data_IF_248609602207
#
_entry.id   IF_248609602207
#
_cell.length_a   1.000
_cell.length_b   1.000
_cell.length_c   1.000
_cell.angle_alpha   90.00
_cell.angle_beta   90.00
_cell.angle_gamma   90.00
#
_symmetry.space_group_name_H-M   'P 1'
#
loop_
_entity.id
_entity.type
_entity.pdbx_description
1 polymer ?
#
# COMPACT_ATOMS: atom_id res chain seq x y z
N UNK A 1 15.23 -13.53 -20.30
CA UNK A 1 14.42 -12.55 -19.53
C UNK A 1 13.30 -13.34 -18.66
N UNK A 2 13.84 -14.08 -17.89
CA UNK A 2 13.57 -15.20 -16.90
C UNK A 2 14.05 -15.04 -15.14
N UNK A 3 14.80 -14.35 -14.83
CA UNK A 3 15.18 -14.24 -13.32
C UNK A 3 14.18 -12.95 -13.04
N UNK A 4 13.90 -11.88 -13.82
CA UNK A 4 13.16 -11.09 -13.25
C UNK A 4 11.72 -11.48 -12.60
N UNK A 5 10.74 -12.50 -13.20
CA UNK A 5 9.82 -13.04 -12.84
C UNK A 5 9.97 -14.12 -11.94
N UNK A 6 10.87 -14.58 -11.25
CA UNK A 6 10.69 -15.36 -9.59
C UNK A 6 11.36 -14.29 -9.24
N UNK A 7 12.12 -13.64 -8.75
CA UNK A 7 12.72 -12.56 -7.95
C UNK A 7 11.34 -11.60 -7.37
N UNK A 8 10.58 -11.03 -8.64
CA UNK A 8 9.62 -10.55 -8.44
C UNK A 8 8.28 -11.03 -7.57
N UNK A 9 8.46 -12.35 -7.63
CA UNK A 9 6.96 -13.55 -7.24
C UNK A 9 7.68 -13.61 -5.82
N UNK A 10 8.74 -13.79 -5.28
CA UNK A 10 8.86 -13.95 -3.86
C UNK A 10 9.21 -12.76 -3.53
N UNK A 11 9.49 -11.61 -4.14
CA UNK A 11 9.36 -10.01 -3.46
C UNK A 11 8.26 -9.56 -2.85
N UNK A 12 7.13 -9.79 -4.19
CA UNK A 12 5.73 -9.74 -3.85
C UNK A 12 5.17 -10.74 -2.59
N UNK A 13 5.31 -11.83 -2.98
CA UNK A 13 5.17 -12.68 -2.23
C UNK A 13 5.26 -12.29 -0.12
N UNK A 14 6.75 -11.89 -0.06
CA UNK A 14 7.05 -11.41 1.39
C UNK A 14 6.59 -10.46 1.79
N UNK A 15 6.29 -8.88 0.67
CA UNK A 15 5.96 -7.94 0.75
C UNK A 15 4.11 -8.27 1.34
N UNK A 16 3.35 -8.80 0.90
CA UNK A 16 2.09 -9.38 1.23
C UNK A 16 1.85 -10.56 2.88
N UNK A 17 3.07 -11.19 2.90
CA UNK A 17 3.47 -11.81 4.33
C UNK A 17 3.41 -10.90 5.82
N UNK A 18 4.85 -10.06 5.36
CA UNK A 18 5.13 -9.32 6.48
C UNK A 18 4.28 -8.26 6.42
N UNK A 19 3.50 -7.30 5.37
CA UNK A 19 3.08 -6.10 5.99
C UNK A 19 1.39 -6.51 5.68
N UNK A 20 0.84 -7.42 5.38
CA UNK A 20 -0.44 -7.98 4.92
C UNK A 20 -0.85 -8.95 5.62
N UNK A 21 -0.12 -9.87 6.59
CA UNK A 21 -0.47 -11.02 7.23
C UNK A 21 -1.23 -11.95 6.50
N UNK A 22 -0.86 -12.41 5.46
CA UNK A 22 -1.65 -13.01 4.18
C UNK A 22 -0.80 -14.34 4.48
N UNK A 23 -1.97 -15.59 4.63
CA UNK A 23 -0.97 -17.20 4.68
C UNK A 23 -0.30 -17.54 2.95
N UNK A 24 1.24 -17.97 3.62
CA UNK A 24 1.69 -18.60 2.74
C UNK A 24 1.61 -19.69 1.69
N UNK A 25 0.68 -20.36 2.43
CA UNK A 25 -0.46 -21.60 1.46
C UNK A 25 -1.86 -21.07 0.76
N UNK A 26 -2.30 -19.99 1.56
CA UNK A 26 -3.34 -19.31 0.81
C UNK A 26 -2.79 -18.39 -0.60
N UNK A 27 -1.35 -18.03 -0.66
CA UNK A 27 -0.42 -17.45 -1.70
C UNK A 27 -0.12 -18.08 -2.34
N UNK A 28 0.28 -19.28 -2.37
CA UNK A 28 0.80 -20.20 -3.18
C UNK A 28 -0.08 -21.18 -3.83
N UNK A 29 -1.16 -21.21 -3.47
CA UNK A 29 -2.11 -22.20 -4.06
C UNK A 29 -3.11 -21.19 -4.59
N UNK A 30 -2.89 -19.52 -4.75
CA UNK A 30 -4.00 -18.56 -5.40
C UNK A 30 -3.25 -19.06 -6.83
N UNK A 31 -4.99 -19.26 -7.86
CA UNK A 31 -4.19 -19.49 -9.31
C UNK A 31 -3.90 -17.82 -10.13
N UNK A 32 -2.81 -17.95 -10.71
CA UNK A 32 -2.14 -16.98 -11.92
C UNK A 32 -2.61 -15.39 -11.43
N UNK A 33 -4.53 -15.57 -12.21
CA UNK A 33 -5.09 -14.40 -12.29
C UNK A 33 -5.75 -13.85 -11.61
N UNK A 34 -6.18 -14.88 -10.57
CA UNK A 34 -6.69 -14.07 -9.24
C UNK A 34 -6.21 -13.33 -8.28
N UNK A 35 -4.54 -13.44 -8.22
CA UNK A 35 -3.55 -13.33 -7.26
C UNK A 35 -3.54 -11.45 -8.37
N UNK A 36 -3.38 -11.34 -9.61
CA UNK A 36 -2.94 -10.34 -10.41
C UNK A 36 -3.82 -9.20 -9.42
N UNK A 37 -5.79 -9.67 -9.73
CA UNK A 37 -6.55 -8.84 -8.97
C UNK A 37 -6.85 -8.30 -7.80
N UNK A 38 -5.84 -9.25 -7.04
CA UNK A 38 -6.20 -9.00 -5.68
C UNK A 38 -4.83 -7.98 -5.23
N UNK A 39 -3.34 -8.03 -5.74
CA UNK A 39 -2.55 -7.22 -6.40
C UNK A 39 -3.09 -5.80 -6.23
N UNK A 40 -3.67 -6.12 -7.84
CA UNK A 40 -3.99 -4.37 -8.17
C UNK A 40 -5.16 -3.72 -7.35
N UNK A 41 -6.33 -4.56 -6.14
CA UNK A 41 -7.13 -4.11 -5.51
C UNK A 41 -6.30 -4.06 -4.07
N UNK A 42 -5.14 -4.42 -3.77
CA UNK A 42 -4.36 -4.17 -2.79
C UNK A 42 -3.22 -2.82 -3.33
N UNK A 43 -3.60 -2.21 -4.20
CA UNK A 43 -2.36 -1.11 -5.03
C UNK A 43 -3.71 -0.01 -4.55
N UNK A 44 -4.82 -0.09 -5.07
CA UNK A 44 -5.50 0.86 -5.19
C UNK A 44 -5.53 1.29 -3.83
N UNK A 45 -6.24 0.54 -2.75
CA UNK A 45 -6.33 0.87 -1.40
C UNK A 45 -5.16 1.34 -0.78
N UNK A 46 -3.86 1.11 -0.89
CA UNK A 46 -2.41 1.67 -0.34
C UNK A 46 -2.30 3.21 -0.85
N UNK A 47 -2.76 3.29 -2.15
CA UNK A 47 -2.71 4.69 -3.11
C UNK A 47 -4.25 5.57 -2.27
N UNK A 48 -4.93 4.86 -2.18
CA UNK A 48 -6.01 5.90 -1.35
C UNK A 48 -6.11 5.44 0.06
N UNK A 49 -5.22 4.66 0.68
CA UNK A 49 -4.44 5.19 2.51
C UNK A 49 -3.27 6.56 2.22
N UNK A 50 -2.50 6.21 1.10
CA UNK A 50 -1.24 7.07 1.41
C UNK A 50 -2.30 8.87 1.21
N UNK A 51 -2.90 8.76 0.27
CA UNK A 51 -4.22 9.91 -0.03
C UNK A 51 -5.02 10.95 0.98
N UNK A 52 -5.05 9.45 1.79
CA UNK A 52 -5.88 10.31 3.08
C UNK A 52 -5.10 11.11 4.25
N UNK A 53 -3.47 10.00 4.34
CA UNK A 53 -2.54 10.57 5.15
C UNK A 53 -2.13 11.92 4.75
N UNK A 54 -1.99 12.00 3.49
CA UNK A 54 -1.69 13.81 2.83
C UNK A 54 -2.56 14.62 3.11
N UNK A 55 -3.55 14.30 2.92
CA UNK A 55 -4.72 15.50 3.39
C UNK A 55 -4.67 15.75 5.11
N UNK A 56 -4.88 14.53 5.53
CA UNK A 56 -4.23 14.66 6.87
C UNK A 56 -3.41 16.09 7.40
N UNK A 57 -2.39 15.63 6.99
CA UNK A 57 -1.21 16.80 7.12
C UNK A 57 -1.48 17.68 6.47
N UNK A 58 -2.22 18.14 4.98
CA UNK A 58 -2.61 19.30 4.91
C UNK A 58 -3.37 20.26 5.69
N UNK A 59 -4.11 19.60 6.68
CA UNK A 59 -5.30 19.84 7.11
C UNK A 59 -4.59 20.01 8.41
N UNK A 60 -3.74 19.94 9.03
CA UNK A 60 -2.95 19.86 9.97
C UNK A 60 -1.90 21.00 10.13
N UNK A 61 -1.43 21.25 8.64
CA UNK A 61 -0.37 22.42 8.22
C UNK A 61 -1.51 23.71 7.89
N UNK A 62 -2.87 23.58 7.37
CA UNK A 62 -3.43 24.50 7.88
C UNK A 62 -4.29 25.16 8.42
N UNK A 63 -4.50 24.56 9.56
CA UNK A 63 -4.58 24.66 10.98
C UNK A 63 -3.86 25.27 11.48
N UNK A 64 -2.38 24.71 11.86
CA UNK A 64 -1.65 25.64 12.43
C UNK A 64 -1.13 26.71 11.73
N UNK A 65 -1.01 26.93 10.55
CA UNK A 65 -1.17 28.33 9.89
C UNK A 65 -2.03 29.47 10.67
N UNK A 66 -3.11 28.76 10.61
CA UNK A 66 -4.40 29.56 10.89
C UNK A 66 -4.26 30.10 12.48
N UNK A 67 -3.83 29.38 13.37
CA UNK A 67 -3.67 29.75 14.74
C UNK A 67 -2.53 30.47 15.36
N UNK A 68 -1.30 30.45 14.03
CA UNK A 68 0.02 31.35 14.14
C UNK A 68 -0.73 32.94 13.43
N UNK A 69 -1.30 32.46 12.69
CA UNK A 69 -1.83 33.62 12.16
C UNK A 69 -2.82 35.01 12.97
N UNK A 70 -3.62 34.18 14.20
CA UNK A 70 -4.69 34.65 14.89
C UNK A 70 -3.78 35.62 16.18
N UNK A 71 -2.66 34.70 16.56
CA UNK A 71 -1.79 35.18 17.59
C UNK A 71 -0.84 36.23 17.95
N UNK A 72 -0.59 37.02 16.51
CA UNK A 72 -0.34 37.90 16.61
C UNK A 72 -1.28 39.21 16.13
#
# INVERSE_FOLDING_TARGET
MGHQKLATYFKTNFSLMQHHHWNLTETENMIPWERQIYIDLLQDFLKKEEDRLKDLENERKSQLSSLARRKM
#
